data_IF_953217013183
#
_entry.id   IF_953217013183
#
_cell.length_a   1.000
_cell.length_b   1.000
_cell.length_c   1.000
_cell.angle_alpha   90.00
_cell.angle_beta   90.00
_cell.angle_gamma   90.00
#
_symmetry.space_group_name_H-M   'P 1'
#
loop_
_entity.id
_entity.type
_entity.pdbx_description
1 polymer ?
#
# COMPACT_ATOMS: atom_id res chain seq x y z
N UNK A 1 -23.79 -5.93 29.26
CA UNK A 1 -23.85 -6.24 28.33
C UNK A 1 -24.37 -5.40 27.36
N UNK A 2 -23.65 -4.27 26.44
CA UNK A 2 -23.90 -3.73 25.23
C UNK A 2 -23.22 -3.80 24.11
N UNK A 3 -24.27 -4.35 22.91
CA UNK A 3 -23.47 -4.81 21.74
C UNK A 3 -22.57 -3.88 20.80
N UNK A 4 -21.55 -4.49 20.74
CA UNK A 4 -20.76 -2.97 19.85
C UNK A 4 -20.95 -3.16 18.56
N UNK A 5 -22.19 -2.30 17.99
CA UNK A 5 -22.20 -1.44 16.50
C UNK A 5 -21.00 -0.42 16.61
N UNK A 6 -19.68 -0.79 16.32
CA UNK A 6 -18.86 0.38 15.89
C UNK A 6 -19.36 1.02 14.56
N UNK A 7 -19.94 2.07 14.04
CA UNK A 7 -20.50 2.51 12.82
C UNK A 7 -19.46 2.96 12.10
N UNK A 8 -19.50 2.24 11.14
CA UNK A 8 -18.63 2.43 10.04
C UNK A 8 -18.66 4.10 9.74
N UNK A 9 -17.56 4.74 9.91
CA UNK A 9 -17.98 6.56 9.14
C UNK A 9 -18.15 6.44 8.02
N UNK A 10 -18.82 7.22 7.18
CA UNK A 10 -18.82 6.97 5.55
C UNK A 10 -17.55 8.65 5.56
N UNK A 11 -16.00 8.59 5.61
CA UNK A 11 -15.14 9.01 5.15
C UNK A 11 -14.41 8.69 4.23
N UNK A 12 -14.72 8.62 2.98
CA UNK A 12 -13.78 8.32 1.70
C UNK A 12 -12.30 8.78 2.08
N UNK A 13 -11.60 8.32 2.74
CA UNK A 13 -9.91 8.25 3.02
C UNK A 13 -9.41 6.76 2.13
N UNK A 14 -8.97 7.04 1.15
CA UNK A 14 -8.01 5.74 0.74
C UNK A 14 -7.25 5.02 1.77
N UNK A 15 -7.94 3.68 2.11
CA UNK A 15 -8.26 3.33 3.01
C UNK A 15 -6.72 2.24 3.10
N UNK A 16 -6.28 2.24 2.48
CA UNK A 16 -4.50 1.39 2.49
C UNK A 16 -3.44 2.71 2.94
N UNK A 17 -3.97 3.81 2.96
CA UNK A 17 -2.35 5.10 3.29
C UNK A 17 -2.09 4.53 4.72
N UNK A 18 -1.32 5.62 4.40
CA UNK A 18 -0.23 5.77 5.86
C UNK A 18 -0.63 5.61 7.03
N UNK A 19 -1.85 6.44 6.88
CA UNK A 19 -2.59 6.78 8.30
C UNK A 19 -3.27 5.63 8.65
N UNK A 20 -4.04 4.72 7.85
CA UNK A 20 -4.53 3.58 8.29
C UNK A 20 -3.96 2.76 9.29
N UNK A 21 -2.64 2.50 8.38
CA UNK A 21 -1.71 1.65 9.05
C UNK A 21 -0.86 1.82 10.94
N UNK A 22 -0.73 3.06 10.20
CA UNK A 22 -0.88 3.92 11.99
C UNK A 22 -1.39 3.71 12.87
N UNK A 23 -2.92 3.83 12.53
CA UNK A 23 -4.00 3.29 13.63
C UNK A 23 -4.28 2.25 14.37
N UNK A 24 -3.64 1.24 13.05
CA UNK A 24 -3.93 -0.06 13.40
C UNK A 24 -2.68 -0.60 14.09
N UNK A 25 -1.35 0.18 13.95
CA UNK A 25 -0.38 -0.18 14.88
C UNK A 25 -0.39 0.40 16.13
N UNK A 26 -1.53 1.35 16.87
CA UNK A 26 -1.88 1.86 17.72
C UNK A 26 -0.42 2.50 18.36
N UNK A 27 0.17 3.54 17.02
CA UNK A 27 1.05 4.63 17.20
C UNK A 27 0.47 5.64 18.36
N UNK A 28 1.59 6.96 18.83
CA UNK A 28 1.15 7.89 20.04
C UNK A 28 0.79 9.04 18.91
N UNK A 29 0.23 10.28 19.20
CA UNK A 29 -0.31 11.13 18.36
C UNK A 29 0.85 11.92 17.52
N UNK A 30 2.11 12.18 18.20
CA UNK A 30 3.52 12.55 17.91
C UNK A 30 3.75 11.51 16.45
N UNK A 31 3.62 10.00 16.34
CA UNK A 31 4.17 9.10 15.94
C UNK A 31 3.17 9.57 14.69
N UNK A 32 1.95 9.25 15.15
CA UNK A 32 0.91 9.62 13.76
C UNK A 32 1.24 10.97 12.97
N UNK A 33 1.32 11.66 13.87
CA UNK A 33 1.82 13.55 12.85
C UNK A 33 2.81 13.33 11.84
N UNK A 34 3.99 12.40 12.48
CA UNK A 34 5.40 12.58 11.96
C UNK A 34 5.21 11.67 10.62
N UNK A 35 4.43 10.15 10.86
CA UNK A 35 4.52 9.77 9.77
C UNK A 35 3.35 10.10 8.40
N UNK A 36 2.51 10.66 8.79
CA UNK A 36 1.15 11.41 7.89
C UNK A 36 2.39 12.30 7.18
N UNK A 37 3.52 13.41 8.00
CA UNK A 37 4.71 14.05 7.08
C UNK A 37 5.15 13.30 5.99
N UNK A 38 5.52 12.06 6.88
CA UNK A 38 6.29 11.43 5.96
C UNK A 38 5.59 10.71 4.75
N UNK A 39 4.75 10.43 4.71
CA UNK A 39 3.64 9.78 3.60
C UNK A 39 3.65 11.01 2.82
N UNK A 40 3.05 12.10 3.00
CA UNK A 40 3.25 13.30 2.37
C UNK A 40 4.07 14.18 1.48
N UNK A 41 5.40 13.54 1.78
CA UNK A 41 6.71 14.08 1.64
C UNK A 41 7.64 13.32 1.17
N UNK A 42 7.34 11.56 1.29
CA UNK A 42 8.38 10.53 0.96
C UNK A 42 8.93 10.80 -0.51
N UNK A 43 7.85 11.25 -1.83
CA UNK A 43 8.17 11.26 -3.08
C UNK A 43 8.62 12.90 -3.57
N UNK A 44 8.85 13.99 -2.54
CA UNK A 44 9.42 15.09 -2.39
C UNK A 44 10.40 15.54 -3.47
N UNK A 45 11.37 14.67 -3.07
CA UNK A 45 12.55 14.97 -3.85
C UNK A 45 12.21 15.18 -5.63
N UNK A 46 10.98 14.16 -6.28
CA UNK A 46 10.99 14.49 -7.60
C UNK A 46 10.78 15.25 -8.40
N UNK A 47 10.42 16.45 -7.50
CA UNK A 47 9.84 18.01 -7.83
C UNK A 47 11.52 18.77 -8.67
N UNK A 48 12.48 17.89 -7.97
CA UNK A 48 13.68 18.10 -8.76
C UNK A 48 14.34 17.42 -9.99
N UNK A 49 13.56 16.31 -10.17
CA UNK A 49 13.37 15.19 -11.93
C UNK A 49 13.08 16.19 -12.60
N UNK A 50 13.73 16.18 -14.06
CA UNK A 50 13.31 16.86 -14.98
C UNK A 50 11.43 16.06 -15.40
N UNK A 51 10.35 17.18 -15.97
CA UNK A 51 9.17 16.05 -15.53
C UNK A 51 9.32 15.45 -17.12
N UNK A 52 9.99 15.81 -18.47
CA UNK A 52 10.33 14.48 -19.11
C UNK A 52 11.04 13.50 -19.30
N UNK A 53 11.39 12.98 -17.97
CA UNK A 53 11.75 11.64 -17.38
C UNK A 53 10.70 11.14 -16.36
N UNK A 54 10.05 12.43 -15.77
CA UNK A 54 9.00 11.43 -14.44
C UNK A 54 7.84 11.10 -15.25
N UNK A 55 7.40 12.03 -17.26
CA UNK A 55 6.24 11.69 -17.51
C UNK A 55 6.60 10.80 -19.17
N UNK A 56 7.62 9.96 -19.29
CA UNK A 56 8.19 9.36 -19.80
C UNK A 56 7.14 8.13 -20.55
N UNK A 57 6.81 8.19 -21.94
CA UNK A 57 5.83 7.10 -22.08
C UNK A 57 6.67 5.59 -22.28
N UNK A 58 7.67 5.99 -23.08
CA UNK A 58 8.66 4.58 -23.43
C UNK A 58 9.41 4.20 -21.97
N UNK A 59 10.13 3.47 -22.37
CA UNK A 59 11.04 2.21 -21.37
C UNK A 59 12.16 3.14 -21.14
N UNK A 60 12.48 3.31 -19.45
CA UNK A 60 13.52 4.06 -19.46
C UNK A 60 14.82 3.42 -19.22
N UNK A 61 15.54 3.88 -20.22
CA UNK A 61 17.42 3.33 -19.69
C UNK A 61 17.86 3.74 -18.34
N UNK A 62 18.65 2.45 -17.90
CA UNK A 62 19.05 2.17 -16.99
C UNK A 62 19.81 3.80 -16.38
N UNK A 63 20.26 4.83 -17.10
CA UNK A 63 20.71 5.64 -16.42
C UNK A 63 19.68 6.47 -15.84
N UNK A 64 18.51 6.91 -16.66
CA UNK A 64 17.19 7.12 -16.90
C UNK A 64 16.86 6.85 -15.10
N UNK A 65 16.84 5.37 -14.77
CA UNK A 65 15.94 4.76 -13.62
C UNK A 65 17.51 4.97 -12.57
N UNK A 66 18.60 4.97 -12.65
CA UNK A 66 19.45 5.91 -11.78
C UNK A 66 19.17 7.61 -11.08
N UNK A 67 18.70 8.51 -12.33
CA UNK A 67 18.43 9.74 -11.83
C UNK A 67 17.09 9.63 -11.03
N UNK A 68 16.43 8.92 -11.42
CA UNK A 68 14.88 8.87 -10.66
C UNK A 68 14.78 7.58 -8.95
N UNK A 69 16.10 6.45 -9.21
CA UNK A 69 16.49 6.49 -7.74
C UNK A 69 17.27 7.45 -6.40
N UNK A 70 17.81 8.47 -7.41
CA UNK A 70 18.24 9.69 -6.61
C UNK A 70 16.95 10.49 -6.07
N UNK A 71 15.84 10.73 -6.06
CA UNK A 71 14.36 11.34 -5.16
C UNK A 71 14.41 11.05 -3.83
N UNK A 72 14.82 9.82 -3.31
CA UNK A 72 15.06 10.00 -1.76
C UNK A 72 16.14 10.59 -0.90
N UNK A 73 17.31 10.54 -1.82
CA UNK A 73 18.16 11.26 -1.70
C UNK A 73 18.28 12.88 -1.55
N UNK A 74 17.89 12.80 -2.69
CA UNK A 74 17.07 14.81 -2.94
C UNK A 74 16.07 15.67 -1.89
N UNK A 75 15.00 14.47 -1.44
CA UNK A 75 13.82 14.50 -0.80
C UNK A 75 14.45 14.48 0.87
N UNK A 76 15.32 13.70 1.02
CA UNK A 76 16.28 14.27 2.53
C UNK A 76 17.08 15.47 2.61
N UNK A 77 17.75 15.90 1.28
CA UNK A 77 18.77 17.37 1.55
C UNK A 77 17.54 18.17 1.80
N UNK A 78 16.41 18.01 0.88
CA UNK A 78 15.46 19.25 0.64
C UNK A 78 14.77 19.63 2.15
N UNK A 79 14.01 18.22 2.59
CA UNK A 79 13.57 18.32 4.14
C UNK A 79 14.56 18.74 5.25
N UNK A 80 16.13 18.13 4.85
CA UNK A 80 17.03 18.53 6.09
C UNK A 80 17.75 20.39 6.35
N UNK A 81 17.43 20.53 5.15
CA UNK A 81 17.78 22.03 4.78
C UNK A 81 16.87 22.71 5.48
N UNK A 82 15.62 22.02 6.12
CA UNK A 82 14.48 23.40 6.59
C UNK A 82 14.78 23.13 8.09
N UNK A 83 14.85 21.93 8.68
CA UNK A 83 15.33 21.48 9.86
C UNK A 83 14.70 21.85 11.12
N UNK A 84 13.66 21.76 10.71
CA UNK A 84 12.06 21.04 11.20
C UNK A 84 11.19 20.23 11.61
N UNK A 85 12.18 19.14 10.50
CA UNK A 85 11.56 17.64 10.63
C UNK A 85 12.02 16.89 11.68
N UNK A 86 11.35 15.81 12.02
CA UNK A 86 12.01 14.88 13.13
C UNK A 86 12.65 13.94 12.23
N UNK A 87 13.68 13.57 13.16
CA UNK A 87 14.49 12.44 12.02
C UNK A 87 13.64 11.45 11.57
N UNK A 88 12.67 10.75 12.17
CA UNK A 88 12.24 9.72 11.48
C UNK A 88 11.61 9.84 10.51
N UNK A 89 11.33 11.04 10.23
CA UNK A 89 10.67 11.72 8.96
C UNK A 89 11.42 11.53 7.80
N UNK A 90 12.63 12.18 8.51
CA UNK A 90 14.01 12.24 7.50
C UNK A 90 14.38 10.53 6.99
N UNK A 91 14.43 10.08 7.87
CA UNK A 91 14.82 8.66 7.45
C UNK A 91 13.50 7.85 6.69
N UNK A 92 12.26 8.21 7.00
CA UNK A 92 11.32 7.94 6.47
C UNK A 92 11.25 8.06 5.23
N UNK A 93 11.62 9.30 4.58
CA UNK A 93 11.82 9.98 3.16
C UNK A 93 12.96 9.44 2.63
N UNK A 94 14.08 9.08 3.11
CA UNK A 94 14.95 8.53 2.73
C UNK A 94 15.45 7.19 2.40
N UNK A 95 14.62 6.61 3.04
CA UNK A 95 14.91 5.10 3.18
C UNK A 95 13.61 4.09 2.85
N UNK A 96 12.20 4.82 2.31
CA UNK A 96 10.79 4.11 1.71
C UNK A 96 11.30 3.11 0.56
N UNK A 97 12.52 3.39 -0.02
CA UNK A 97 13.14 2.15 -1.51
C UNK A 97 13.71 1.20 -0.28
N UNK A 98 14.06 1.20 0.40
CA UNK A 98 15.02 0.14 1.21
C UNK A 98 13.75 -1.25 1.05
N UNK A 99 14.88 -2.34 1.36
CA UNK A 99 14.07 -3.42 1.01
C UNK A 99 14.50 -4.64 2.07
N UNK A 100 13.57 -5.00 2.89
CA UNK A 100 14.18 -6.04 3.89
C UNK A 100 15.57 -6.81 4.06
N UNK A 101 15.49 -7.76 2.76
CA UNK A 101 16.81 -8.02 1.99
C UNK A 101 17.84 -7.50 1.72
N UNK A 102 18.09 -6.25 1.91
CA UNK A 102 18.84 -5.28 1.26
C UNK A 102 19.06 -5.07 -0.29
N UNK A 103 18.05 -5.24 -1.07
CA UNK A 103 17.87 -5.41 -2.15
C UNK A 103 17.65 -3.86 -2.76
N UNK A 104 17.09 -3.14 -1.75
CA UNK A 104 16.61 -1.62 -2.20
C UNK A 104 17.64 -0.79 -2.41
N UNK A 105 16.97 0.43 -2.06
CA UNK A 105 18.37 1.58 -2.01
C UNK A 105 17.29 2.89 -1.17
N UNK A 106 18.72 3.91 -1.18
CA UNK A 106 20.20 3.94 -1.28
C UNK A 106 21.05 3.21 -0.58
N UNK A 107 20.53 3.14 -0.03
CA UNK A 107 21.70 2.68 0.50
C UNK A 107 22.51 0.68 1.16
N UNK A 108 20.83 0.04 1.08
CA UNK A 108 20.72 -0.97 0.68
C UNK A 108 20.90 -1.70 2.57
N UNK A 109 20.00 -1.25 3.33
CA UNK A 109 19.89 -1.57 4.36
C UNK A 109 18.73 -2.86 4.76
N UNK A 110 19.08 -3.46 5.97
CA UNK A 110 18.31 -4.99 5.84
C UNK A 110 17.40 -4.99 7.34
N UNK A 111 16.40 -5.57 7.35
CA UNK A 111 15.66 -5.48 8.26
C UNK A 111 15.52 -4.14 9.44
N UNK A 112 16.05 -4.76 10.63
CA UNK A 112 15.78 -3.48 11.86
C UNK A 112 16.53 -2.42 11.49
N UNK A 113 17.74 -2.23 10.56
CA UNK A 113 17.97 -1.08 9.98
C UNK A 113 17.35 0.03 9.40
N UNK A 114 16.00 -0.33 9.12
CA UNK A 114 15.19 0.18 7.68
C UNK A 114 14.18 0.49 8.93
N UNK A 115 14.04 2.21 8.87
CA UNK A 115 13.03 2.91 10.41
C UNK A 115 11.58 2.83 9.88
N UNK A 116 10.68 2.34 11.01
CA UNK A 116 9.43 1.81 11.05
C UNK A 116 8.56 2.91 10.30
N UNK A 117 8.99 4.01 9.90
CA UNK A 117 8.20 4.66 9.29
C UNK A 117 8.68 4.30 7.19
N UNK A 118 9.98 4.20 7.07
CA UNK A 118 10.02 3.36 5.57
C UNK A 118 9.65 2.71 5.65
N UNK A 119 9.28 1.23 6.71
CA UNK A 119 8.65 -0.08 6.27
C UNK A 119 6.86 0.17 6.50
N UNK A 120 6.46 1.31 6.84
CA UNK A 120 4.98 1.53 6.70
C UNK A 120 4.36 2.27 5.52
N UNK A 121 5.91 3.40 4.93
CA UNK A 121 5.24 4.01 3.35
C UNK A 121 5.54 2.96 2.35
N UNK A 122 6.41 1.57 2.36
CA UNK A 122 6.74 1.08 1.17
C UNK A 122 5.62 0.26 1.42
N UNK A 123 4.96 0.12 2.04
CA UNK A 123 3.72 -0.84 1.93
C UNK A 123 2.58 -0.05 1.23
N UNK A 124 2.38 0.91 2.28
CA UNK A 124 1.34 1.96 1.52
C UNK A 124 1.25 2.06 0.04
N UNK A 125 2.35 2.63 -0.44
CA UNK A 125 3.21 3.21 -1.86
C UNK A 125 2.94 1.45 -2.94
N UNK A 126 3.57 0.61 -2.04
CA UNK A 126 3.06 -0.96 -2.74
C UNK A 126 1.81 -0.65 -3.42
N UNK A 127 0.76 -0.64 -2.51
CA UNK A 127 -0.47 -0.51 -2.68
C UNK A 127 -1.40 0.25 -3.48
N UNK A 128 -0.54 1.61 -3.32
CA UNK A 128 -1.31 2.77 -3.70
C UNK A 128 -0.53 2.33 -5.36
N UNK A 129 0.70 2.18 -5.47
CA UNK A 129 1.24 2.08 -7.22
C UNK A 129 0.28 0.79 -7.92
N UNK A 130 -0.38 0.13 -7.19
CA UNK A 130 -0.96 -1.15 -7.95
C UNK A 130 -2.63 -1.02 -7.83
N UNK A 131 -3.49 -0.17 -7.37
CA UNK A 131 -4.23 0.32 -7.23
C UNK A 131 -4.54 1.56 -8.04
N UNK A 132 -3.55 2.61 -8.20
CA UNK A 132 -3.56 3.59 -9.03
C UNK A 132 -4.10 3.71 -10.12
N UNK A 133 -4.82 4.21 -10.80
CA UNK A 133 -5.04 4.44 -12.20
C UNK A 133 -3.94 4.92 -12.79
N UNK A 134 -2.75 4.43 -12.86
CA UNK A 134 -2.11 4.52 -14.26
C UNK A 134 -2.39 4.54 -16.08
N UNK A 135 -2.23 5.85 -16.28
CA UNK A 135 -3.04 6.02 -17.99
C UNK A 135 -3.06 4.83 -18.58
N UNK A 136 -2.24 3.64 -18.67
CA UNK A 136 -2.32 2.63 -19.78
C UNK A 136 -2.60 1.60 -19.31
N UNK A 137 -2.82 1.03 -17.86
CA UNK A 137 -3.68 0.32 -17.32
C UNK A 137 -4.60 -0.02 -16.52
N UNK A 138 -5.47 -1.27 -16.97
CA UNK A 138 -6.98 -1.57 -16.15
C UNK A 138 -6.57 -1.46 -14.83
N UNK A 139 -7.51 -1.52 -13.64
CA UNK A 139 -7.72 -1.17 -12.57
C UNK A 139 -7.10 -2.29 -12.00
N UNK A 140 -6.02 -2.34 -11.70
CA UNK A 140 -6.13 -3.85 -10.95
C UNK A 140 -6.80 -3.77 -9.62
N UNK A 141 -7.49 -5.32 -9.52
CA UNK A 141 -8.51 -5.30 -7.93
C UNK A 141 -7.78 -5.21 -6.95
N UNK A 142 -8.10 -4.50 -5.97
CA UNK A 142 -7.38 -4.08 -4.58
C UNK A 142 -7.29 -5.63 -3.98
N UNK A 143 -7.67 -6.90 -4.18
CA UNK A 143 -7.55 -7.99 -4.37
C UNK A 143 -6.08 -8.28 -4.72
N UNK A 144 -5.22 -7.85 -5.85
CA UNK A 144 -4.28 -8.05 -6.64
C UNK A 144 -3.19 -7.74 -5.80
N UNK A 145 -3.14 -6.50 -4.96
CA UNK A 145 -2.60 -5.40 -4.36
C UNK A 145 -1.79 -5.89 -2.81
N UNK A 146 -3.11 -7.01 -2.49
CA UNK A 146 -3.27 -7.26 -1.01
C UNK A 146 -2.35 -8.80 -1.34
N UNK A 147 -2.51 -9.68 -2.53
CA UNK A 147 -2.07 -10.42 -2.70
C UNK A 147 0.07 -10.37 -3.04
N UNK A 148 0.10 -9.16 -3.94
CA UNK A 148 1.39 -8.85 -4.28
C UNK A 148 2.02 -7.60 -2.65
N UNK A 149 1.37 -7.76 -1.51
CA UNK A 149 1.99 -7.39 -0.35
C UNK A 149 1.91 -8.71 0.55
N UNK A 150 1.17 -9.36 -0.02
CA UNK A 150 1.88 -11.10 0.92
C UNK A 150 2.62 -11.43 0.37
N UNK A 151 2.63 -11.63 -0.74
CA UNK A 151 3.98 -11.95 -1.64
C UNK A 151 5.18 -11.10 -1.50
N UNK A 152 5.75 -10.04 -1.29
CA UNK A 152 6.94 -9.12 -0.67
C UNK A 152 7.10 -9.35 0.65
N UNK A 153 5.73 -9.65 2.05
CA UNK A 153 6.10 -9.96 2.96
C UNK A 153 7.43 -11.00 3.27
N UNK A 154 7.35 -11.73 2.45
CA UNK A 154 9.04 -12.91 2.39
C UNK A 154 9.93 -12.31 2.23
N UNK A 155 9.83 -11.44 1.26
CA UNK A 155 11.68 -10.60 1.10
C UNK A 155 11.55 -9.60 1.33
N UNK A 156 10.88 -8.51 1.10
CA UNK A 156 11.38 -7.30 0.67
C UNK A 156 10.15 -6.45 1.19
N UNK A 157 9.18 -6.77 2.41
CA UNK A 157 8.24 -5.88 2.89
C UNK A 157 8.40 -6.52 4.17
N UNK A 158 8.20 -5.51 5.65
CA UNK A 158 7.86 -6.23 6.98
C UNK A 158 6.93 -7.18 7.37
N UNK A 159 7.17 -8.34 7.50
CA UNK A 159 6.15 -9.09 7.30
C UNK A 159 5.22 -9.23 8.33
N UNK A 160 5.27 -7.96 9.67
CA UNK A 160 4.37 -7.70 11.29
C UNK A 160 3.58 -6.60 10.52
N UNK A 161 3.86 -5.62 9.73
CA UNK A 161 3.17 -4.73 9.21
C UNK A 161 2.29 -5.22 7.94
N UNK A 162 2.95 -5.97 7.11
CA UNK A 162 2.26 -6.49 5.94
C UNK A 162 1.01 -7.45 6.52
N UNK A 163 0.94 -8.04 7.94
CA UNK A 163 -0.19 -8.90 8.27
C UNK A 163 -0.88 -8.16 9.17
N UNK A 164 -0.63 -6.78 9.51
CA UNK A 164 -1.85 -6.05 10.44
C UNK A 164 -2.27 -5.25 8.99
N UNK A 165 -1.60 -4.60 7.47
CA UNK A 165 -2.14 -4.19 6.72
C UNK A 165 -3.28 -5.21 6.02
N UNK A 166 -2.62 -6.21 6.00
CA UNK A 166 -3.41 -7.27 4.99
C UNK A 166 -4.67 -7.73 6.21
N UNK A 167 -4.80 -7.71 6.99
CA UNK A 167 -5.76 -8.39 8.23
C UNK A 167 -6.76 -7.37 8.13
N UNK A 168 -6.32 -6.21 8.11
CA UNK A 168 -7.54 -4.43 8.50
C UNK A 168 -8.05 -3.94 6.57
N UNK A 169 -7.27 -4.50 6.18
CA UNK A 169 -8.10 -3.97 4.56
C UNK A 169 -9.01 -5.29 4.32
N UNK A 170 -8.57 -6.60 4.21
CA UNK A 170 -9.57 -7.60 4.12
C UNK A 170 -10.88 -6.99 5.10
N UNK A 171 -10.74 -6.93 6.28
CA UNK A 171 -12.10 -6.30 7.36
C UNK A 171 -12.23 -5.50 6.66
N UNK A 172 -11.91 -4.27 6.24
CA UNK A 172 -12.79 -3.37 5.39
C UNK A 172 -13.42 -4.18 3.59
N UNK A 173 -13.25 -4.75 3.65
CA UNK A 173 -13.70 -4.84 2.12
C UNK A 173 -14.63 -6.26 2.17
N UNK A 174 -14.74 -7.19 3.47
CA UNK A 174 -15.61 -7.61 3.97
C UNK A 174 -17.22 -6.82 4.12
N UNK A 175 -18.27 -7.36 3.14
CA UNK A 175 -19.15 -6.56 3.28
C UNK A 175 -19.93 -5.70 2.24
N UNK A 176 -18.44 -5.10 1.45
CA UNK A 176 -18.81 -4.53 -0.06
C UNK A 176 -19.10 -5.22 -1.13
N UNK A 177 -19.97 -4.41 -1.80
CA UNK A 177 -20.88 -4.81 -3.00
C UNK A 177 -19.34 -4.76 -3.86
N UNK A 178 -19.76 -5.51 -4.93
CA UNK A 178 -18.55 -6.40 -5.95
C UNK A 178 -18.95 -6.93 -7.17
N UNK A 179 -18.15 -6.18 -8.17
CA UNK A 179 -18.39 -6.98 -9.46
C UNK A 179 -17.48 -7.79 -9.47
N UNK A 180 -17.99 -9.35 -10.22
CA UNK A 180 -17.25 -10.50 -10.86
C UNK A 180 -17.30 -10.29 -12.22
N UNK A 181 -16.18 -11.34 -12.79
CA UNK A 181 -15.53 -11.40 -14.10
C UNK A 181 -16.76 -11.85 -15.19
N UNK A 182 -18.20 -12.93 -14.59
CA UNK A 182 -19.17 -12.93 -15.54
C UNK A 182 -20.40 -11.73 -15.06
N UNK A 183 -19.81 -10.43 -14.65
CA UNK A 183 -20.79 -9.28 -14.78
C UNK A 183 -21.93 -9.00 -13.91
N UNK A 184 -21.82 -10.48 -12.74
CA UNK A 184 -22.80 -10.55 -11.54
C UNK A 184 -22.16 -9.20 -10.51
N UNK A 185 -23.38 -8.95 -9.58
CA UNK A 185 -23.03 -8.18 -8.85
C UNK A 185 -23.06 -9.01 -7.39
N UNK A 186 -22.36 -8.60 -6.27
CA UNK A 186 -22.52 -9.84 -5.11
C UNK A 186 -21.54 -9.05 -3.65
N UNK A 187 -21.82 -9.40 -2.55
CA UNK A 187 -21.19 -8.95 -1.73
C UNK A 187 -20.22 -9.72 -1.08
N UNK A 188 -19.49 -9.98 -1.15
CA UNK A 188 -18.15 -10.10 -0.04
C UNK A 188 -18.26 -10.71 1.68
N UNK A 189 -18.68 -11.93 1.79
CA UNK A 189 -19.15 -12.64 2.80
C UNK A 189 -17.90 -12.71 3.26
N UNK A 190 -17.17 -13.43 3.05
CA UNK A 190 -15.39 -13.49 4.05
C UNK A 190 -14.36 -13.94 2.56
N UNK A 191 -13.00 -13.81 3.26
CA UNK A 191 -12.07 -13.79 2.79
C UNK A 191 -11.39 -15.51 2.87
N UNK A 192 -10.97 -16.37 1.78
CA UNK A 192 -10.06 -17.28 1.95
C UNK A 192 -8.78 -16.85 2.84
N UNK A 193 -8.31 -17.63 3.72
CA UNK A 193 -6.76 -17.63 4.87
C UNK A 193 -6.06 -17.47 3.95
N UNK A 194 -6.05 -18.35 2.92
CA UNK A 194 -4.83 -18.98 2.12
C UNK A 194 -4.91 -18.17 0.55
N UNK A 195 -5.92 -18.01 0.23
CA UNK A 195 -6.58 -17.58 -1.49
C UNK A 195 -7.09 -16.15 -0.91
N UNK A 196 -6.52 -15.08 -0.48
CA UNK A 196 -7.30 -13.71 -1.02
C UNK A 196 -7.96 -13.18 -1.92
N UNK A 197 -7.78 -13.30 -2.87
CA UNK A 197 -8.01 -13.25 -3.83
C UNK A 197 -9.14 -13.59 -4.33
N UNK A 198 -9.21 -15.03 -3.96
CA UNK A 198 -10.56 -16.36 -4.00
C UNK A 198 -11.57 -15.63 -2.91
N UNK A 199 -12.29 -14.52 -2.38
CA UNK A 199 -13.21 -14.72 -1.31
C UNK A 199 -14.81 -15.55 -1.63
N UNK A 200 -15.36 -15.67 -0.66
CA UNK A 200 -16.24 -16.08 -0.36
C UNK A 200 -17.34 -14.61 -0.92
N UNK A 201 -18.29 -15.06 -1.88
CA UNK A 201 -19.54 -13.94 -2.16
C UNK A 201 -20.46 -14.59 -2.48
N UNK A 202 -21.86 -13.42 -1.98
CA UNK A 202 -22.86 -13.93 -2.20
C UNK A 202 -23.38 -12.94 -3.60
N UNK A 203 -23.59 -13.86 -4.20
CA UNK A 203 -25.16 -13.52 -5.41
C UNK A 203 -25.73 -14.16 -5.62
N UNK A 204 -26.97 -13.69 -6.37
CA UNK A 204 -28.22 -14.78 -6.78
C UNK A 204 -28.66 -15.66 -5.44
N UNK A 205 -28.86 -14.88 -4.28
CA UNK A 205 -28.75 -15.36 -2.84
C UNK A 205 -28.15 -16.70 -2.19
N UNK A 206 -27.09 -16.76 -2.85
CA UNK A 206 -26.38 -18.05 -2.64
C UNK A 206 -25.37 -18.11 -2.57
N UNK A 207 -23.73 -18.57 -1.48
CA UNK A 207 -22.76 -18.17 -1.44
C UNK A 207 -21.71 -18.74 -2.51
N UNK A 208 -20.86 -18.41 -3.02
CA UNK A 208 -20.27 -18.89 -3.75
C UNK A 208 -18.65 -19.01 -2.99
N UNK A 209 -17.69 -20.05 -3.07
CA UNK A 209 -16.79 -19.93 -2.94
C UNK A 209 -15.63 -20.11 -4.20
N UNK A 210 -15.07 -18.93 -4.43
CA UNK A 210 -14.19 -18.70 -5.24
C UNK A 210 -13.03 -19.32 -5.58
N UNK A 211 -12.51 -19.91 -4.62
CA UNK A 211 -11.49 -20.95 -4.22
C UNK A 211 -11.82 -22.41 -5.20
N UNK A 212 -13.09 -22.43 -5.07
CA UNK A 212 -14.17 -23.23 -5.93
C UNK A 212 -14.52 -23.42 -7.40
N UNK A 213 -15.08 -22.40 -7.46
CA UNK A 213 -15.37 -21.66 -8.38
C UNK A 213 -14.40 -20.65 -9.24
N UNK A 214 -13.62 -21.50 -9.91
CA UNK A 214 -12.12 -20.96 -10.42
C UNK A 214 -12.35 -19.80 -11.89
N UNK A 215 -13.51 -20.47 -12.31
CA UNK A 215 -13.75 -19.46 -13.45
C UNK A 215 -14.33 -17.98 -13.37
N UNK A 216 -14.76 -17.78 -12.05
CA UNK A 216 -14.88 -16.45 -11.65
C UNK A 216 -13.90 -15.66 -10.45
N UNK A 217 -13.93 -14.02 -10.92
CA UNK A 217 -13.18 -13.65 -9.80
C UNK A 217 -13.79 -12.30 -9.91
N UNK A 218 -13.44 -11.71 -8.71
CA UNK A 218 -13.49 -10.09 -8.20
C UNK A 218 -12.52 -9.08 -9.47
N UNK A 219 -13.77 -8.53 -9.75
CA UNK A 219 -12.94 -7.40 -10.58
C UNK A 219 -12.45 -6.32 -10.70
N UNK A 220 -13.59 -5.87 -9.40
CA UNK A 220 -14.24 -4.35 -9.01
C UNK A 220 -14.80 -4.41 -7.37
N UNK A 221 -14.27 -3.76 -6.13
CA UNK A 221 -15.31 -3.59 -5.35
C UNK A 221 -15.49 -2.23 -5.32
N UNK A 222 -16.89 -1.81 -4.98
CA UNK A 222 -17.62 -0.76 -5.53
C UNK A 222 -18.20 -0.07 -3.78
#
# INVERSE_FOLDING_TARGET
MENGIIKATKTGVPQGGPISVCKWLNLDNKKLENLVRTGLLHDIGKAKIKDSLLNKADALTLEEIEKLKAHPVIGYRILDNVNIFDPEVLQGVLFHHERMDGTGYPLGLQGEKINLFSKIIAIADTFDAITANKTYRKKNSPLKAIEEIQANSLNHLDPYICEIFIKNIIEYYCGRETRLSNEQVGIIVNFNPIELTKPLVRYENKIHDLSVERDVEVVEIL
#
